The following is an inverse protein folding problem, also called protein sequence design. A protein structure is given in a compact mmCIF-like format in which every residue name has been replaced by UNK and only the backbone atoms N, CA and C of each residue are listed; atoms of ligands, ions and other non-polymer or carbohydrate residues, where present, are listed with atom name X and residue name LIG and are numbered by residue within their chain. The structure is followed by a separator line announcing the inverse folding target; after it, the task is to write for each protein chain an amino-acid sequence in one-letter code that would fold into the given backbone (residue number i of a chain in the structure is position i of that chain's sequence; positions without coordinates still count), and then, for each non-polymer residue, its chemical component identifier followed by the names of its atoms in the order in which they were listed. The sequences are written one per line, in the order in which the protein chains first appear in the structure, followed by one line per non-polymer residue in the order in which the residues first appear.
data_IF_797308933247
#
_entry.id   IF_797308933247
#
_cell.length_a   1.000
_cell.length_b   1.000
_cell.length_c   1.000
_cell.angle_alpha   90.00
_cell.angle_beta   90.00
_cell.angle_gamma   90.00
#
_symmetry.space_group_name_H-M   'P 1'
#
loop_
_entity.id
_entity.type
_entity.pdbx_description
1 polymer ?
#
# COMPACT_ATOMS: atom_id res chain seq x y z
N UNK A 1 -1.66 9.03 -34.95
CA UNK A 1 -0.49 8.52 -35.46
C UNK A 1 0.86 7.99 -34.27
N UNK A 2 1.68 9.52 -34.02
CA UNK A 2 2.26 9.13 -32.99
C UNK A 2 1.45 9.70 -31.19
N UNK A 3 0.88 10.28 -31.39
CA UNK A 3 0.20 10.76 -29.92
C UNK A 3 -0.71 9.58 -29.38
N UNK A 4 -1.28 8.98 -30.27
CA UNK A 4 -2.42 7.89 -29.68
C UNK A 4 -1.52 6.60 -29.58
N UNK A 5 -0.32 6.71 -29.89
CA UNK A 5 0.71 5.40 -29.48
C UNK A 5 1.44 5.89 -28.20
N UNK A 6 1.80 7.16 -27.96
CA UNK A 6 2.38 7.67 -26.88
C UNK A 6 1.15 7.36 -25.47
N UNK A 7 -0.27 8.20 -25.78
CA UNK A 7 -1.22 8.48 -25.06
C UNK A 7 -1.48 6.75 -24.32
N UNK A 8 -1.32 5.31 -25.56
CA UNK A 8 -1.75 4.02 -24.67
C UNK A 8 -0.31 3.69 -23.95
N UNK A 9 0.68 4.03 -24.14
CA UNK A 9 2.07 3.75 -23.26
C UNK A 9 1.73 4.07 -21.86
N UNK A 10 1.32 5.47 -21.76
CA UNK A 10 1.04 5.99 -20.56
C UNK A 10 0.05 5.55 -19.66
N UNK A 11 -1.51 5.52 -20.44
CA UNK A 11 -1.85 4.41 -19.60
C UNK A 11 -1.77 3.22 -19.25
N UNK A 12 -1.22 2.47 -20.23
CA UNK A 12 -0.56 0.86 -19.66
C UNK A 12 0.71 1.13 -18.62
N UNK A 13 1.25 2.41 -18.32
CA UNK A 13 2.28 2.50 -17.71
C UNK A 13 1.35 2.84 -15.91
N UNK A 14 0.64 3.74 -16.02
CA UNK A 14 -0.47 4.53 -15.13
C UNK A 14 -1.52 2.71 -14.17
N UNK A 15 -1.97 1.78 -15.28
CA UNK A 15 -2.03 1.05 -15.37
C UNK A 15 -1.29 -0.60 -14.55
N UNK A 16 -0.16 -0.47 -14.94
CA UNK A 16 1.11 -1.01 -14.60
C UNK A 16 1.49 -0.42 -12.90
N UNK A 17 1.83 0.56 -12.48
CA UNK A 17 1.87 1.02 -11.26
C UNK A 17 0.41 0.88 -10.36
N UNK A 18 -0.97 0.91 -10.75
CA UNK A 18 -1.85 0.83 -10.05
C UNK A 18 -1.97 -0.50 -9.61
N UNK A 19 -1.25 -1.41 -10.42
CA UNK A 19 -1.79 -3.05 -10.40
C UNK A 19 -0.30 -3.07 -8.78
N UNK A 20 0.61 -2.94 -9.20
CA UNK A 20 2.01 -2.78 -7.92
C UNK A 20 2.03 -2.05 -6.84
N UNK A 21 0.91 -0.64 -6.45
CA UNK A 21 0.76 -0.08 -5.61
C UNK A 21 -0.35 -0.93 -4.80
N UNK A 22 -0.82 -2.10 -5.11
CA UNK A 22 -1.91 -3.36 -4.12
C UNK A 22 -0.93 -3.71 -3.19
N UNK A 23 0.33 -4.43 -3.44
CA UNK A 23 0.80 -5.47 -2.65
C UNK A 23 1.17 -4.37 -1.13
N UNK A 24 1.09 -2.95 -0.64
CA UNK A 24 1.06 -2.34 0.32
C UNK A 24 -0.08 -1.70 0.88
N UNK A 25 -0.87 -1.92 -0.19
CA UNK A 25 -2.42 -1.32 -0.47
C UNK A 25 -3.31 -2.21 0.01
N UNK A 26 -3.10 -3.55 0.13
CA UNK A 26 -3.42 -4.79 -0.04
C UNK A 26 -3.41 -5.67 1.59
N UNK A 27 -2.95 -5.08 2.41
CA UNK A 27 -3.23 -4.91 3.66
C UNK A 27 -4.56 -5.75 3.93
N UNK A 28 -5.12 -7.20 4.23
CA UNK A 28 -5.96 -7.54 4.27
C UNK A 28 -6.68 -7.26 5.28
N UNK A 29 -7.26 -6.02 5.55
CA UNK A 29 -7.94 -5.36 6.61
C UNK A 29 -9.57 -5.89 7.08
N UNK A 30 -9.78 -6.42 5.56
CA UNK A 30 -11.04 -7.16 6.39
C UNK A 30 -10.50 -8.84 6.62
N UNK A 31 -10.37 -9.09 6.67
CA UNK A 31 -9.52 -10.73 7.04
C UNK A 31 -8.76 -10.47 8.21
N UNK A 32 -8.48 -9.45 8.75
CA UNK A 32 -7.84 -9.11 9.97
C UNK A 32 -8.83 -8.75 10.62
N UNK A 33 -9.87 -8.13 10.49
CA UNK A 33 -10.96 -7.34 11.46
C UNK A 33 -11.88 -8.54 11.44
N UNK A 34 -12.21 -9.66 10.75
CA UNK A 34 -12.72 -10.91 10.79
C UNK A 34 -12.22 -11.46 11.94
N UNK A 35 -10.97 -11.80 12.26
CA UNK A 35 -9.65 -12.55 13.06
C UNK A 35 -9.64 -12.34 14.17
N UNK A 36 -9.28 -11.10 14.33
CA UNK A 36 -9.26 -10.29 15.65
C UNK A 36 -10.83 -9.57 16.32
N UNK A 37 -11.85 -9.70 15.43
CA UNK A 37 -12.88 -9.23 15.99
C UNK A 37 -12.77 -8.18 17.04
N UNK A 38 -12.38 -7.14 16.66
CA UNK A 38 -12.47 -5.91 17.76
C UNK A 38 -13.35 -5.47 18.19
N UNK A 39 -13.23 -4.91 19.62
CA UNK A 39 -14.40 -4.52 20.36
C UNK A 39 -14.90 -3.44 20.46
N UNK A 40 -15.47 -2.35 21.19
CA UNK A 40 -15.64 -0.69 20.88
C UNK A 40 -14.89 0.34 20.79
N UNK A 41 -13.52 -0.50 21.80
CA UNK A 41 -11.98 0.45 22.48
C UNK A 41 -11.16 0.25 20.64
N UNK A 42 -11.51 -0.81 20.69
CA UNK A 42 -10.19 -1.48 19.36
C UNK A 42 -10.60 -1.38 18.10
N UNK A 43 -12.27 -0.49 17.41
CA UNK A 43 -12.51 -0.11 16.26
C UNK A 43 -12.05 1.30 15.77
N UNK A 44 -11.92 1.60 17.17
CA UNK A 44 -11.19 3.67 16.21
C UNK A 44 -9.77 2.81 15.63
N UNK A 45 -9.20 2.66 16.81
CA UNK A 45 -7.86 1.92 16.04
C UNK A 45 -7.80 0.73 14.62
N UNK A 46 -8.72 0.10 14.14
CA UNK A 46 -8.90 -0.31 13.38
C UNK A 46 -9.03 0.67 12.13
N UNK A 47 -9.83 1.43 11.87
CA UNK A 47 -10.41 2.82 11.16
C UNK A 47 -9.11 3.43 11.13
N UNK A 48 -8.27 3.57 12.09
CA UNK A 48 -6.86 4.53 11.56
C UNK A 48 -5.72 3.73 10.56
N UNK A 49 -5.82 2.44 11.16
CA UNK A 49 -5.01 1.60 10.09
C UNK A 49 -5.96 1.30 8.81
N UNK A 50 -6.78 1.36 8.21
CA UNK A 50 -7.67 1.53 7.37
C UNK A 50 -7.27 2.74 6.35
N UNK A 51 -7.54 3.89 7.39
CA UNK A 51 -7.44 5.48 7.19
C UNK A 51 -5.72 5.04 6.24
N UNK A 52 -5.14 4.99 7.14
CA UNK A 52 -3.24 4.92 6.55
C UNK A 52 -3.03 3.74 5.33
N UNK A 53 -3.69 2.39 5.57
CA UNK A 53 -3.83 1.84 4.19
C UNK A 53 -3.96 2.54 3.07
N UNK A 54 -4.84 3.03 3.43
CA UNK A 54 -5.91 4.04 1.70
C UNK A 54 -4.71 5.39 1.27
N UNK A 55 -4.49 5.84 2.56
CA UNK A 55 -3.05 7.04 1.96
C UNK A 55 -2.08 6.47 1.52
N UNK A 56 -2.00 5.70 2.32
CA UNK A 56 -0.30 4.79 1.32
C UNK A 56 -0.45 4.71 -0.18
N UNK A 57 -2.10 3.96 -0.64
CA UNK A 57 -1.99 3.49 -1.65
C UNK A 57 -2.21 4.53 -2.71
N UNK A 58 -2.89 5.75 -2.09
CA UNK A 58 -3.03 6.97 -2.80
C UNK A 58 -1.39 7.88 -2.76
N UNK A 59 -0.73 7.49 -1.57
CA UNK A 59 1.13 7.95 -2.19
C UNK A 59 1.43 7.25 -3.49
N UNK A 60 1.53 5.99 -3.27
CA UNK A 60 1.81 5.09 -4.57
C UNK A 60 1.43 5.13 -5.88
N UNK A 61 -0.20 5.70 -5.69
CA UNK A 61 -0.75 5.75 -7.08
C UNK A 61 -0.13 7.23 -7.48
N UNK A 62 0.14 8.16 -6.93
CA UNK A 62 0.12 9.44 -7.24
C UNK A 62 1.87 9.17 -7.78
N UNK A 63 2.99 8.43 -7.42
CA UNK A 63 4.37 8.74 -7.20
C UNK A 63 4.14 7.85 -9.03
N UNK A 64 3.16 7.34 -9.40
CA UNK A 64 3.61 6.30 -10.48
C UNK A 64 3.96 7.49 -12.18
N UNK A 65 5.32 7.15 -12.54
CA UNK A 65 5.80 8.32 -13.43
C UNK A 65 4.59 7.48 -14.61
N UNK A 66 4.03 9.13 -15.59
CA UNK A 66 3.42 9.27 -16.44
C UNK A 66 4.21 8.99 -17.51
N UNK A 67 5.25 8.88 -17.94
CA UNK A 67 6.36 8.96 -19.41
C UNK A 67 7.10 7.26 -18.82
N UNK A 68 7.72 6.38 -19.85
CA UNK A 68 8.54 6.01 -19.72
C UNK A 68 10.23 6.57 -20.20
N UNK A 69 10.99 5.90 -18.81
CA UNK A 69 12.67 6.61 -18.53
C UNK A 69 13.11 5.71 -19.91
N UNK A 70 13.88 6.86 -20.80
CA UNK A 70 14.24 6.59 -22.12
C UNK A 70 15.67 6.38 -22.29
N UNK A 71 16.18 6.90 -20.94
CA UNK A 71 18.05 7.02 -21.07
C UNK A 71 18.44 5.56 -19.40
N UNK A 72 19.36 5.24 -19.19
CA UNK A 72 20.02 4.36 -18.39
C UNK A 72 20.08 5.19 -16.70
N UNK A 73 20.09 7.11 -17.04
CA UNK A 73 19.99 7.25 -15.99
C UNK A 73 18.68 7.63 -15.44
N UNK A 74 17.94 7.78 -16.53
CA UNK A 74 16.52 7.94 -16.23
C UNK A 74 15.99 6.94 -15.49
N UNK A 75 16.16 5.71 -15.90
CA UNK A 75 15.59 4.41 -15.47
C UNK A 75 16.26 4.19 -14.03
N UNK A 76 17.15 4.65 -13.47
CA UNK A 76 17.75 4.60 -12.29
C UNK A 76 16.82 5.80 -11.46
N UNK A 77 16.57 6.87 -11.69
CA UNK A 77 15.92 8.25 -11.50
C UNK A 77 14.73 7.51 -10.89
N UNK A 78 14.11 7.05 -11.72
CA UNK A 78 12.31 6.63 -11.74
C UNK A 78 12.49 5.51 -10.70
N UNK A 79 13.64 4.43 -10.74
CA UNK A 79 13.79 3.55 -9.19
C UNK A 79 14.27 4.02 -7.91
N UNK A 80 14.40 5.26 -7.64
CA UNK A 80 14.70 5.93 -6.75
C UNK A 80 13.76 5.88 -5.88
N UNK A 81 12.73 6.81 -7.42
CA UNK A 81 11.29 7.63 -6.65
C UNK A 81 10.34 6.52 -6.87
N UNK A 82 10.41 5.54 -7.48
CA UNK A 82 9.79 4.06 -6.47
C UNK A 82 9.94 3.67 -5.27
N UNK A 83 11.58 3.88 -4.68
CA UNK A 83 11.94 3.46 -3.57
C UNK A 83 11.18 4.39 -2.70
N UNK A 84 11.25 5.23 -2.64
CA UNK A 84 11.23 6.42 -1.66
C UNK A 84 9.95 6.90 -1.64
N UNK A 85 8.77 6.36 -2.38
CA UNK A 85 7.25 6.15 -2.77
C UNK A 85 6.92 5.06 -1.58
N UNK A 86 7.51 3.70 -1.76
CA UNK A 86 7.53 3.00 -1.40
C UNK A 86 7.85 3.06 0.24
N UNK A 87 8.87 3.52 0.69
CA UNK A 87 9.48 3.97 2.41
C UNK A 87 8.38 4.84 2.66
N UNK A 88 7.84 5.90 2.09
CA UNK A 88 6.57 6.83 2.30
C UNK A 88 5.58 6.24 2.90
N UNK A 89 5.09 5.34 2.01
CA UNK A 89 4.07 4.33 2.37
C UNK A 89 3.98 3.36 3.53
N UNK A 90 5.55 3.37 3.85
CA UNK A 90 5.61 2.09 4.58
C UNK A 90 5.39 3.18 6.29
N UNK A 91 5.96 4.17 6.44
CA UNK A 91 6.18 5.00 7.30
C UNK A 91 4.45 5.37 7.79
N UNK A 92 3.70 5.58 7.00
CA UNK A 92 2.41 5.88 6.71
C UNK A 92 1.33 4.85 7.58
N UNK A 93 1.63 3.60 7.62
CA UNK A 93 1.06 2.52 7.74
C UNK A 93 1.31 1.51 8.67
N UNK A 94 2.84 1.72 9.14
CA UNK A 94 3.44 1.48 10.48
C UNK A 94 2.86 1.74 11.67
N UNK A 95 3.11 3.16 12.02
CA UNK A 95 2.89 3.44 13.05
C UNK A 95 0.93 3.18 13.57
N UNK A 96 0.77 3.05 12.63
CA UNK A 96 -1.26 2.59 12.84
C UNK A 96 -1.37 1.52 13.21
N UNK A 97 -0.47 0.65 12.26
CA UNK A 97 -0.65 -0.62 12.71
C UNK A 97 0.22 -1.51 14.21
N UNK A 98 1.39 -0.73 14.26
CA UNK A 98 1.88 -0.61 15.74
C UNK A 98 0.58 -0.76 17.06
N UNK A 99 -0.13 0.78 16.88
CA UNK A 99 -0.69 1.71 17.80
C UNK A 99 -2.11 0.05 17.49
N UNK A 100 -2.51 0.13 16.42
CA UNK A 100 -3.89 -1.33 16.30
C UNK A 100 -3.40 -2.50 17.20
N UNK A 101 -2.88 -3.22 16.95
CA UNK A 101 -1.58 -4.56 17.39
C UNK A 101 -1.14 -4.01 18.98
N UNK A 102 -0.82 -3.41 19.46
CA UNK A 102 -1.05 -2.78 20.52
C UNK A 102 -1.97 -2.77 22.00
N UNK A 103 -3.01 -2.23 20.94
CA UNK A 103 -4.37 -2.23 21.59
C UNK A 103 -5.14 -3.52 21.93
N UNK A 104 -4.68 -4.84 21.49
CA UNK A 104 -5.10 -6.05 21.23
C UNK A 104 -4.98 -6.71 22.71
N UNK A 105 -5.73 -7.80 22.84
CA UNK A 105 -5.21 -8.67 23.66
C UNK A 105 -4.79 -9.90 23.06
N UNK A 106 -4.24 -10.87 24.15
CA UNK A 106 -3.14 -12.06 23.41
C UNK A 106 -3.83 -12.75 22.57
N UNK A 107 -4.96 -13.17 22.96
CA UNK A 107 -6.12 -14.50 22.00
C UNK A 107 -5.84 -13.51 20.91
N UNK A 108 -6.40 -12.49 20.67
CA UNK A 108 -6.75 -11.18 19.37
C UNK A 108 -5.47 -11.23 18.97
N UNK A 109 -3.54 -10.84 19.50
CA UNK A 109 -2.74 -11.38 18.59
C UNK A 109 -2.47 -12.60 18.31
N UNK A 110 -2.79 -13.66 18.65
CA UNK A 110 -2.21 -14.49 18.41
C UNK A 110 -3.71 -14.94 16.98
N UNK A 111 -4.59 -14.77 17.10
CA UNK A 111 -5.36 -14.76 15.55
C UNK A 111 -5.18 -13.79 15.02
N UNK A 112 -4.07 -12.59 15.41
CA UNK A 112 -3.94 -11.79 13.82
C UNK A 112 -2.03 -12.45 13.73
N UNK A 113 -1.52 -13.12 14.36
CA UNK A 113 -0.69 -13.34 14.07
C UNK A 113 -0.04 -14.82 13.12
N UNK A 114 -1.44 -15.39 12.70
CA UNK A 114 -1.69 -16.32 12.30
C UNK A 114 -2.56 -15.87 10.57
N UNK A 115 -2.43 -14.74 10.75
CA UNK A 115 -2.68 -14.09 9.16
C UNK A 115 -1.40 -14.38 8.72
N UNK A 116 -1.53 -14.99 7.49
CA UNK A 116 -0.13 -15.12 6.32
C UNK A 116 -0.41 -13.79 5.62
N UNK A 117 0.37 -13.39 5.35
CA UNK A 117 0.70 -11.96 4.27
C UNK A 117 -0.15 -12.65 3.34
N UNK A 118 -1.17 -11.96 2.32
CA UNK A 118 -1.88 -12.67 1.53
C UNK A 118 -0.44 -12.76 0.36
N UNK A 119 -0.33 -13.81 -0.22
CA UNK A 119 0.29 -14.20 -1.23
C UNK A 119 0.23 -12.99 -2.23
N UNK A 120 0.90 -12.26 -2.47
CA UNK A 120 1.09 -11.08 -3.67
C UNK A 120 1.09 -11.85 -5.32
#
# INVERSE_FOLDING_TARGET
GSDDNQQQAKRDLTQACGERASGIASLPLQQIERAVQPDEAQRAGLKELQDATSEAANLLRSDCPTDRALTPVGRLQAMEQRLDAMLRAVQTVQPALEKFYGSLGDEQKERFNRLSPAEG
#
